data_IF_501413796232
#
_entry.id   IF_501413796232
#
_cell.length_a   1.000
_cell.length_b   1.000
_cell.length_c   1.000
_cell.angle_alpha   90.00
_cell.angle_beta   90.00
_cell.angle_gamma   90.00
#
_symmetry.space_group_name_H-M   'P 1'
#
loop_
_entity.id
_entity.type
_entity.pdbx_description
1 polymer ?
#
# COMPACT_ATOMS: atom_id res chain seq x y z
N UNK A 1 -26.29 25.88 -21.99
CA UNK A 1 -26.30 25.38 -20.81
C UNK A 1 -26.12 23.92 -20.30
N UNK A 2 -26.22 22.83 -20.95
CA UNK A 2 -25.38 21.90 -20.67
C UNK A 2 -24.02 21.68 -20.56
N UNK A 3 -23.30 22.51 -21.46
CA UNK A 3 -21.82 22.73 -21.70
C UNK A 3 -21.39 23.39 -21.13
N UNK A 4 -21.55 24.71 -20.19
CA UNK A 4 -21.14 25.95 -19.71
C UNK A 4 -20.71 25.29 -18.47
N UNK A 5 -21.61 24.55 -17.30
CA UNK A 5 -21.13 24.21 -16.35
C UNK A 5 -20.55 22.74 -16.38
N UNK A 6 -20.14 21.98 -17.38
CA UNK A 6 -19.07 21.02 -17.51
C UNK A 6 -18.05 21.93 -17.92
N UNK A 7 -17.66 22.77 -18.70
CA UNK A 7 -16.50 24.02 -18.28
C UNK A 7 -15.84 24.36 -17.67
N UNK A 8 -16.70 24.65 -16.58
CA UNK A 8 -16.13 25.59 -15.31
C UNK A 8 -15.91 24.43 -14.52
N UNK A 9 -16.95 23.33 -13.96
CA UNK A 9 -16.24 22.36 -13.60
C UNK A 9 -14.90 21.69 -13.28
N UNK A 10 -14.35 21.40 -15.23
CA UNK A 10 -13.18 21.18 -15.22
C UNK A 10 -11.81 22.25 -15.06
N UNK A 11 -12.37 23.99 -15.45
CA UNK A 11 -11.65 24.53 -15.35
C UNK A 11 -11.35 24.84 -13.56
N UNK A 12 -12.55 24.97 -12.71
CA UNK A 12 -11.95 24.98 -10.73
C UNK A 12 -11.33 23.50 -10.72
N UNK A 13 -11.75 22.10 -11.33
CA UNK A 13 -11.17 21.35 -11.18
C UNK A 13 -9.05 21.24 -11.39
N UNK A 14 -9.10 21.63 -12.66
CA UNK A 14 -7.61 22.12 -12.90
C UNK A 14 -6.60 23.61 -12.22
N UNK A 15 -8.14 24.07 -11.75
CA UNK A 15 -7.39 25.26 -10.73
C UNK A 15 -6.92 24.23 -9.17
N UNK A 16 -7.60 23.41 -8.67
CA UNK A 16 -8.06 22.89 -7.88
C UNK A 16 -6.37 21.66 -7.67
N UNK A 17 -6.04 20.93 -8.97
CA UNK A 17 -5.02 19.95 -9.14
C UNK A 17 -3.90 20.60 -9.08
N UNK A 18 -3.60 22.07 -9.72
CA UNK A 18 -2.60 23.15 -9.48
C UNK A 18 -2.16 23.45 -8.41
N UNK A 19 -2.71 24.06 -7.82
CA UNK A 19 -2.94 24.35 -6.14
C UNK A 19 -2.66 22.72 -5.01
N UNK A 20 -3.67 22.37 -5.32
CA UNK A 20 -3.20 20.78 -4.00
C UNK A 20 -1.86 19.59 -5.00
N UNK A 21 -2.00 19.38 -6.15
CA UNK A 21 -1.15 18.43 -6.09
C UNK A 21 0.32 18.56 -6.30
N UNK A 22 1.15 19.34 -5.47
CA UNK A 22 2.47 19.46 -4.81
C UNK A 22 1.98 19.35 -3.45
N UNK A 23 0.75 19.43 -2.74
CA UNK A 23 0.69 18.87 -0.83
C UNK A 23 0.53 17.13 -0.89
N UNK A 24 0.20 16.60 -2.21
CA UNK A 24 -0.06 15.35 -2.22
C UNK A 24 1.19 14.34 -1.93
N UNK A 25 1.12 13.83 -1.16
CA UNK A 25 2.21 12.98 -0.74
C UNK A 25 2.35 11.93 -2.31
N UNK A 26 3.93 11.90 -2.25
CA UNK A 26 4.03 10.73 -3.22
C UNK A 26 3.94 9.35 -2.42
N UNK A 27 3.24 9.28 -1.23
CA UNK A 27 2.96 7.84 -0.80
C UNK A 27 1.66 7.56 -0.64
N UNK A 28 0.87 8.74 -1.13
CA UNK A 28 -0.75 8.57 -1.04
C UNK A 28 -1.07 8.13 -2.30
N UNK A 29 -2.07 6.95 -1.59
CA UNK A 29 -2.31 5.86 -2.97
C UNK A 29 -3.03 6.32 -3.97
N UNK A 30 -2.99 6.35 -5.03
CA UNK A 30 -4.12 7.09 -6.20
C UNK A 30 -5.37 6.45 -6.07
N UNK A 31 -5.67 5.30 -5.46
CA UNK A 31 -7.18 5.19 -5.17
C UNK A 31 -7.84 5.26 -4.14
N UNK A 32 -9.51 5.23 -3.94
CA UNK A 32 -9.56 5.43 -2.66
C UNK A 32 -9.96 3.95 -2.01
N UNK A 33 -9.01 3.46 -1.14
CA UNK A 33 -9.01 1.98 -0.22
C UNK A 33 -9.89 2.68 1.20
N UNK A 34 -10.95 1.90 1.47
CA UNK A 34 -11.93 2.41 2.50
C UNK A 34 -11.50 1.71 3.80
N UNK A 35 -10.68 0.84 3.85
CA UNK A 35 -9.87 -0.05 4.92
C UNK A 35 -8.66 1.00 4.91
N UNK A 36 -7.73 1.95 4.35
CA UNK A 36 -6.98 2.54 4.80
C UNK A 36 -6.67 3.14 5.81
N UNK A 37 -7.35 4.02 6.94
CA UNK A 37 -7.46 4.26 7.91
C UNK A 37 -7.05 3.08 8.98
N UNK A 38 -7.84 2.13 8.53
CA UNK A 38 -7.50 1.08 9.53
C UNK A 38 -6.06 0.25 9.35
N UNK A 39 -5.43 0.06 8.01
CA UNK A 39 -4.04 -0.20 8.13
C UNK A 39 -2.94 0.53 8.88
N UNK A 40 -3.70 1.84 8.61
CA UNK A 40 -2.39 3.11 9.63
C UNK A 40 -2.41 2.40 11.12
N UNK A 41 -3.63 2.24 11.72
CA UNK A 41 -3.88 2.13 12.86
C UNK A 41 -3.46 0.59 13.60
N UNK A 42 -3.36 -0.41 12.94
CA UNK A 42 -3.03 -1.62 13.10
C UNK A 42 -1.67 -1.74 12.63
N UNK A 43 -1.03 -0.89 11.50
CA UNK A 43 0.84 -0.73 11.27
C UNK A 43 1.26 -0.01 12.52
N UNK A 44 0.62 1.41 13.05
CA UNK A 44 1.16 2.38 14.64
C UNK A 44 1.81 1.90 15.47
N UNK A 45 1.10 -0.05 15.93
CA UNK A 45 1.30 -1.07 17.10
C UNK A 45 2.29 -1.37 16.90
N UNK A 46 2.78 -1.57 15.68
CA UNK A 46 4.44 -2.52 15.46
C UNK A 46 5.59 -1.50 15.39
N UNK A 47 6.80 -1.56 15.84
CA UNK A 47 7.57 -0.39 16.04
C UNK A 47 9.36 -1.78 16.47
N UNK A 48 10.09 -1.39 15.40
CA UNK A 48 11.36 -1.96 15.44
C UNK A 48 12.59 -1.31 16.69
N UNK A 49 13.44 -1.95 17.03
CA UNK A 49 14.06 -1.65 18.31
C UNK A 49 15.77 -1.27 17.24
N UNK A 50 15.92 -2.29 16.17
CA UNK A 50 17.61 -2.41 16.25
C UNK A 50 17.18 -1.59 14.51
N UNK A 51 17.86 -1.15 13.98
CA UNK A 51 18.29 -0.41 12.58
C UNK A 51 18.99 -1.96 11.74
N UNK A 52 18.58 -1.49 10.66
CA UNK A 52 18.99 -3.03 9.68
C UNK A 52 19.01 -2.34 8.04
N UNK A 53 18.80 -3.37 7.35
CA UNK A 53 18.52 -3.38 5.69
C UNK A 53 17.48 -4.22 5.19
N UNK A 54 16.66 -4.19 6.12
CA UNK A 54 15.21 -4.96 5.84
C UNK A 54 14.17 -4.15 5.55
N UNK A 55 13.12 -4.04 4.90
CA UNK A 55 11.78 -3.23 4.93
C UNK A 55 10.70 -3.87 4.63
N UNK A 56 9.83 -3.31 5.51
CA UNK A 56 8.42 -4.29 5.37
C UNK A 56 7.57 -3.27 4.32
N UNK A 57 6.56 -3.87 3.89
CA UNK A 57 5.87 -3.04 2.80
C UNK A 57 4.61 -3.47 2.34
N UNK A 58 3.50 -2.85 2.35
CA UNK A 58 1.93 -3.25 1.63
C UNK A 58 2.14 -2.77 0.50
N UNK A 59 1.56 -4.28 -0.45
CA UNK A 59 0.94 -3.70 -1.65
C UNK A 59 -0.10 -3.79 -1.89
N UNK A 60 -1.40 -2.68 -2.65
CA UNK A 60 -2.51 -2.96 -2.67
C UNK A 60 -3.04 -3.98 -3.94
N UNK A 61 -3.82 -5.26 -3.57
CA UNK A 61 -4.24 -6.28 -4.62
C UNK A 61 -5.51 -5.83 -4.95
N UNK A 62 -5.72 -6.14 -6.30
CA UNK A 62 -7.23 -6.00 -7.03
C UNK A 62 -8.16 -7.12 -6.86
N UNK A 63 -9.11 -7.01 -6.56
CA UNK A 63 -10.03 -7.97 -6.22
C UNK A 63 -11.36 -7.99 -6.58
N UNK A 64 -11.67 -6.78 -7.41
CA UNK A 64 -12.47 -6.08 -8.25
C UNK A 64 -13.38 -6.78 -8.67
N UNK A 65 -12.80 -8.15 -9.24
CA UNK A 65 -13.38 -9.40 -10.20
C UNK A 65 -14.39 -10.21 -9.07
N UNK A 66 -14.52 -9.88 -7.92
CA UNK A 66 -15.26 -11.13 -6.70
C UNK A 66 -16.23 -10.34 -6.45
N UNK A 67 -16.77 -11.13 -6.13
CA UNK A 67 -18.40 -10.68 -5.34
C UNK A 67 -18.65 -10.14 -3.92
N UNK A 68 -17.60 -8.76 -3.78
CA UNK A 68 -17.72 -8.37 -2.66
C UNK A 68 -16.46 -7.99 -2.23
N UNK A 69 -16.15 -6.95 -1.36
CA UNK A 69 -14.43 -6.00 -1.39
C UNK A 69 -13.85 -5.93 -2.50
N UNK A 70 -13.67 -4.61 -2.53
CA UNK A 70 -12.67 -3.96 -4.25
C UNK A 70 -11.02 -4.09 -3.89
N UNK A 71 -10.69 -4.51 -2.85
CA UNK A 71 -9.04 -4.60 -2.48
C UNK A 71 -8.95 -5.66 -1.73
N UNK A 72 -7.60 -5.89 -1.62
CA UNK A 72 -6.79 -6.62 -0.44
C UNK A 72 -5.44 -5.67 -0.31
N UNK A 73 -4.78 -6.46 0.57
CA UNK A 73 -3.31 -6.32 0.84
C UNK A 73 -2.40 -7.57 0.93
N UNK A 74 -0.90 -7.15 0.20
CA UNK A 74 0.15 -8.25 0.70
C UNK A 74 0.71 -7.24 1.25
N UNK A 75 1.29 -8.22 2.12
CA UNK A 75 2.20 -7.80 3.33
C UNK A 75 3.45 -8.93 3.29
N UNK A 76 4.75 -7.36 2.91
CA UNK A 76 5.93 -8.25 2.75
C UNK A 76 6.88 -7.93 3.38
N UNK A 77 8.21 -8.88 3.37
CA UNK A 77 9.67 -7.96 3.65
C UNK A 77 10.77 -8.00 2.81
N UNK A 78 11.94 -6.82 2.49
CA UNK A 78 12.75 -7.48 1.32
C UNK A 78 13.68 -6.28 1.71
N UNK A 79 15.19 -6.94 1.18
CA UNK A 79 15.78 -5.85 1.81
C UNK A 79 16.72 -4.50 0.58
N UNK A 80 15.30 -4.52 -0.87
CA UNK A 80 15.66 -3.83 -1.47
C UNK A 80 14.27 -2.88 -1.04
N UNK A 81 14.33 -1.45 -1.90
CA UNK A 81 13.44 -0.86 -1.43
C UNK A 81 11.66 -1.58 -1.46
N UNK A 82 10.51 -1.03 -0.92
CA UNK A 82 9.24 -2.09 -1.46
C UNK A 82 8.83 -1.47 -2.84
N UNK A 83 9.67 -0.35 -3.43
CA UNK A 83 9.03 0.49 -4.61
C UNK A 83 10.10 -1.03 -5.94
N UNK A 84 11.66 -1.10 -5.34
CA UNK A 84 12.04 -1.74 -6.43
C UNK A 84 11.67 -3.00 -6.26
N UNK A 85 11.24 -3.60 -4.84
CA UNK A 85 11.04 -5.18 -4.50
C UNK A 85 9.36 -5.22 -5.68
N UNK A 86 8.40 -4.37 -5.46
CA UNK A 86 7.13 -4.21 -6.22
C UNK A 86 7.39 -4.43 -8.13
N UNK A 87 8.21 -3.64 -8.19
CA UNK A 87 8.61 -4.15 -9.77
C UNK A 87 9.58 -5.27 -9.97
N UNK A 88 10.44 -5.83 -9.43
CA UNK A 88 10.74 -7.59 -9.27
C UNK A 88 9.50 -8.43 -9.79
N UNK A 89 8.49 -8.02 -8.50
CA UNK A 89 7.36 -9.01 -8.44
C UNK A 89 6.45 -8.64 -10.14
N UNK A 90 6.30 -7.68 -10.13
CA UNK A 90 5.73 -7.21 -11.44
C UNK A 90 6.54 -7.86 -12.70
N UNK A 91 7.75 -8.16 -12.62
CA UNK A 91 8.92 -8.26 -13.58
C UNK A 91 8.62 -10.18 -13.47
N UNK A 92 8.23 -10.90 -12.82
CA UNK A 92 8.34 -12.24 -12.75
C UNK A 92 9.40 -12.71 -11.71
N UNK A 93 9.99 -11.91 -11.06
CA UNK A 93 11.81 -11.96 -10.64
C UNK A 93 11.40 -12.56 -9.21
N UNK A 94 11.50 -13.27 -8.52
CA UNK A 94 10.64 -14.03 -7.17
C UNK A 94 9.51 -13.98 -6.81
N UNK A 95 8.46 -13.77 -7.85
CA UNK A 95 7.65 -12.78 -7.71
C UNK A 95 6.58 -13.57 -6.64
N UNK A 96 5.63 -13.41 -5.83
CA UNK A 96 4.43 -13.27 -5.48
C UNK A 96 3.33 -13.80 -6.55
N UNK A 97 2.56 -15.14 -6.49
CA UNK A 97 1.57 -15.21 -7.35
C UNK A 97 0.45 -13.76 -7.00
N UNK A 98 -0.09 -13.38 -5.99
CA UNK A 98 -1.18 -12.37 -5.63
C UNK A 98 -0.35 -11.24 -6.02
N UNK A 99 0.73 -10.89 -5.87
CA UNK A 99 1.20 -9.40 -6.51
C UNK A 99 1.55 -9.50 -7.87
N UNK A 100 1.92 -10.92 -8.26
CA UNK A 100 2.07 -10.90 -9.64
C UNK A 100 0.63 -10.31 -10.78
N UNK A 101 -0.76 -10.85 -10.45
CA UNK A 101 -1.21 -11.15 -10.44
C UNK A 101 -2.32 -9.99 -10.70
N UNK A 102 -2.11 -9.26 -9.50
CA UNK A 102 -3.33 -8.77 -9.03
C UNK A 102 -3.06 -6.72 -8.23
N UNK A 103 -1.48 -6.93 -7.48
CA UNK A 103 -0.53 -5.80 -7.24
C UNK A 103 -1.29 -4.60 -7.78
N UNK A 104 -1.26 -3.58 -7.67
CA UNK A 104 -1.62 -2.45 -8.00
C UNK A 104 -0.52 -1.06 -8.24
N UNK A 105 -0.42 -1.15 -6.13
CA UNK A 105 0.90 -0.45 -6.30
C UNK A 105 1.00 0.03 -4.76
N UNK A 106 2.30 0.41 -4.34
CA UNK A 106 3.04 0.00 -3.08
C UNK A 106 2.39 1.11 -2.15
N UNK A 107 1.87 0.65 -0.98
CA UNK A 107 0.92 1.72 0.22
C UNK A 107 1.96 1.51 1.24
N UNK A 108 2.64 2.20 1.02
CA UNK A 108 4.19 3.15 1.45
C UNK A 108 3.80 3.42 3.00
N UNK A 109 2.83 4.61 3.27
CA UNK A 109 2.71 5.46 4.42
C UNK A 109 1.94 4.87 5.03
N UNK A 110 1.28 3.55 5.61
CA UNK A 110 1.09 2.83 6.87
C UNK A 110 2.55 1.71 7.65
N UNK A 111 3.78 1.99 6.64
CA UNK A 111 4.75 1.18 7.14
C UNK A 111 5.91 1.83 6.75
N UNK A 112 5.79 3.34 6.93
CA UNK A 112 7.13 4.43 6.76
C UNK A 112 7.98 4.56 7.59
N UNK A 113 7.77 4.05 9.19
CA UNK A 113 8.42 4.13 10.59
C UNK A 113 8.92 2.44 10.25
N UNK A 114 8.78 1.29 9.42
CA UNK A 114 9.31 0.40 9.41
C UNK A 114 10.43 0.16 8.43
N UNK A 115 10.99 0.73 8.22
CA UNK A 115 11.91 0.91 6.63
C UNK A 115 13.67 0.36 7.98
N UNK A 116 14.43 0.16 6.61
CA UNK A 116 15.65 -0.14 7.20
C UNK A 116 16.22 -1.12 8.93
N UNK A 117 14.98 -2.05 9.42
CA UNK A 117 15.27 -2.84 10.22
C UNK A 117 15.79 -3.90 10.03
N UNK A 118 15.92 -4.71 11.05
CA UNK A 118 16.95 -6.43 11.14
C UNK A 118 15.93 -6.88 10.40
N UNK A 119 16.53 -8.34 10.15
CA UNK A 119 15.89 -9.08 9.25
C UNK A 119 15.17 -10.00 10.05
N UNK A 120 15.46 -10.17 11.41
CA UNK A 120 14.67 -10.96 12.09
C UNK A 120 13.22 -9.82 12.88
N UNK A 121 13.66 -8.44 12.70
CA UNK A 121 12.51 -8.05 13.55
C UNK A 121 11.59 -7.94 12.24
N UNK A 122 11.77 -7.55 11.01
CA UNK A 122 10.75 -7.34 9.50
C UNK A 122 10.10 -8.80 9.63
N UNK A 123 10.61 -10.28 10.17
CA UNK A 123 9.94 -11.19 9.67
C UNK A 123 9.28 -11.47 10.98
N UNK A 124 9.12 -11.34 12.32
CA UNK A 124 8.53 -10.82 12.64
C UNK A 124 6.86 -9.89 12.70
N UNK A 125 7.98 -8.71 12.26
CA UNK A 125 6.67 -7.94 11.94
C UNK A 125 5.48 -7.92 11.24
N UNK A 126 6.49 -8.58 9.68
CA UNK A 126 5.43 -9.08 8.64
C UNK A 126 4.12 -9.92 9.28
N UNK A 127 4.70 -10.98 9.57
CA UNK A 127 3.57 -12.24 10.04
C UNK A 127 2.68 -11.49 10.64
N UNK A 128 3.11 -10.82 11.87
CA UNK A 128 2.27 -9.95 13.10
C UNK A 128 1.09 -8.97 12.20
N UNK A 129 2.10 -8.00 11.13
CA UNK A 129 1.18 -7.25 10.82
C UNK A 129 -0.16 -7.88 9.70
N UNK A 130 0.45 -8.80 9.15
CA UNK A 130 -0.12 -10.08 8.44
C UNK A 130 -1.54 -10.33 9.05
N UNK A 131 -1.54 -11.12 10.17
CA UNK A 131 -2.38 -11.23 11.52
C UNK A 131 -3.38 -10.34 11.88
N UNK A 132 -2.69 -9.35 12.30
CA UNK A 132 -3.46 -8.32 13.06
C UNK A 132 -4.38 -7.38 11.77
N UNK A 133 -3.82 -7.26 10.91
CA UNK A 133 -4.52 -6.82 9.05
C UNK A 133 -5.79 -7.69 9.02
N UNK A 134 -5.59 -8.85 9.38
CA UNK A 134 -6.66 -10.00 8.95
C UNK A 134 -7.60 -9.82 9.88
N UNK A 135 -7.42 -9.92 11.32
CA UNK A 135 -7.96 -9.86 12.75
C UNK A 135 -9.14 -8.35 12.35
N UNK A 136 -8.89 -7.72 11.86
CA UNK A 136 -9.29 -6.28 11.38
C UNK A 136 -10.35 -6.36 9.98
N UNK A 137 -10.19 -7.50 9.36
CA UNK A 137 -11.08 -8.15 8.68
C UNK A 137 -10.51 -7.30 7.15
N UNK A 138 -9.53 -6.74 7.09
CA UNK A 138 -9.42 -6.61 5.65
C UNK A 138 -8.27 -8.33 4.85
N UNK A 139 -8.64 -8.40 3.36
CA UNK A 139 -7.96 -9.64 3.03
C UNK A 139 -6.67 -9.45 2.98
N UNK A 140 -6.05 -9.96 3.54
CA UNK A 140 -4.56 -10.14 3.08
C UNK A 140 -4.14 -11.55 3.02
N UNK A 141 -2.59 -11.35 1.89
CA UNK A 141 -1.98 -12.29 1.60
C UNK A 141 -0.61 -11.64 1.85
N UNK A 142 0.64 -12.64 1.76
CA UNK A 142 1.88 -12.55 2.34
C UNK A 142 1.96 -13.19 4.08
N UNK A 143 2.88 -12.59 4.60
CA UNK A 143 2.95 -13.06 5.98
C UNK A 143 3.64 -13.84 6.44
N UNK A 144 4.82 -14.87 5.84
CA UNK A 144 4.81 -16.22 6.14
C UNK A 144 6.39 -16.03 6.04
#
# INVERSE_FOLDING_TARGET
MRGEFAAQIEADLELLWKSAGPTIPDWLPMRYVSWLPIAYEVAARFTSARRGRTNVYLILLDYSDRRGDDHGVYVGMSRYSPAQRFDQHKAGIRAAGPVLKRGLEVLMGPVLHLQKITRGEAARIEAGLAGALGDAGIHVEGGH
#
